data_IF_908459525147
#
_entry.id   IF_908459525147
#
_cell.length_a   1.000
_cell.length_b   1.000
_cell.length_c   1.000
_cell.angle_alpha   90.00
_cell.angle_beta   90.00
_cell.angle_gamma   90.00
#
_symmetry.space_group_name_H-M   'P 1'
#
loop_
_entity.id
_entity.type
_entity.pdbx_description
1 polymer ?
#
# COMPACT_ATOMS: atom_id res chain seq x y z
N UNK A 1 -17.58 -36.42 -22.31
CA UNK A 1 -16.72 -35.55 -22.47
C UNK A 1 -16.64 -34.18 -22.24
N UNK A 2 -16.44 -34.27 -21.10
CA UNK A 2 -16.66 -32.71 -20.25
C UNK A 2 -15.20 -32.29 -19.89
N UNK A 3 -15.39 -30.78 -20.99
CA UNK A 3 -13.96 -30.20 -20.82
C UNK A 3 -13.81 -29.00 -20.05
N UNK A 4 -12.38 -29.55 -19.15
CA UNK A 4 -12.53 -29.08 -18.14
C UNK A 4 -11.60 -27.49 -18.16
N UNK A 5 -12.64 -26.52 -18.49
CA UNK A 5 -11.83 -24.94 -18.52
C UNK A 5 -10.99 -24.80 -17.22
N UNK A 6 -9.91 -24.82 -17.02
CA UNK A 6 -8.64 -24.13 -16.34
C UNK A 6 -8.95 -22.69 -16.21
N UNK A 7 -9.35 -22.57 -14.85
CA UNK A 7 -9.50 -20.90 -14.57
C UNK A 7 -8.49 -20.50 -14.76
N UNK A 8 -7.61 -19.65 -15.53
CA UNK A 8 -6.09 -19.30 -15.63
C UNK A 8 -5.95 -17.67 -15.13
N UNK A 9 -6.58 -17.87 -13.42
CA UNK A 9 -6.06 -16.63 -12.81
C UNK A 9 -4.45 -16.54 -12.96
N UNK A 10 -4.46 -15.09 -13.63
CA UNK A 10 -2.64 -15.29 -13.82
C UNK A 10 -2.21 -15.13 -11.09
N UNK A 11 -0.94 -15.75 -11.16
CA UNK A 11 -0.70 -16.11 -9.89
C UNK A 11 0.18 -14.63 -9.66
N UNK A 12 -0.25 -13.78 -8.91
CA UNK A 12 -0.24 -12.54 -9.10
C UNK A 12 1.16 -12.19 -8.34
N UNK A 13 1.22 -12.77 -7.43
CA UNK A 13 2.60 -13.22 -6.44
C UNK A 13 3.67 -13.91 -7.45
N UNK A 14 3.43 -14.77 -8.26
CA UNK A 14 4.69 -15.38 -8.84
C UNK A 14 5.25 -14.15 -9.99
N UNK A 15 3.91 -13.19 -10.50
CA UNK A 15 4.41 -11.92 -11.00
C UNK A 15 5.42 -10.90 -10.26
N UNK A 16 5.24 -10.82 -9.13
CA UNK A 16 5.93 -9.71 -8.23
C UNK A 16 7.21 -10.37 -8.05
N UNK A 17 7.29 -11.25 -7.75
CA UNK A 17 8.56 -12.19 -7.37
C UNK A 17 9.62 -12.27 -8.85
N UNK A 18 8.87 -12.23 -9.84
CA UNK A 18 9.79 -12.44 -11.07
C UNK A 18 10.03 -11.10 -11.04
N UNK A 19 9.53 -9.82 -11.42
CA UNK A 19 10.35 -8.71 -11.26
C UNK A 19 10.75 -8.26 -10.15
N UNK A 20 10.79 -8.49 -9.31
CA UNK A 20 11.66 -8.14 -8.15
C UNK A 20 12.76 -9.09 -8.16
N UNK A 21 13.13 -10.41 -8.82
CA UNK A 21 14.20 -10.99 -9.34
C UNK A 21 14.85 -10.33 -10.30
N UNK A 22 14.12 -9.82 -11.77
CA UNK A 22 14.88 -8.98 -13.05
C UNK A 22 15.42 -7.77 -12.83
N UNK A 23 14.89 -6.95 -11.44
CA UNK A 23 15.29 -5.83 -11.01
C UNK A 23 16.63 -5.85 -10.09
N UNK A 24 16.76 -6.73 -9.29
CA UNK A 24 17.69 -7.49 -9.03
C UNK A 24 19.03 -7.93 -9.42
N UNK A 25 18.78 -8.58 -10.58
CA UNK A 25 20.22 -9.00 -11.71
C UNK A 25 20.65 -7.64 -12.72
N UNK A 26 19.37 -7.01 -13.02
CA UNK A 26 20.06 -5.23 -13.69
C UNK A 26 20.37 -4.60 -12.63
N UNK A 27 20.67 -4.42 -11.10
CA UNK A 27 21.12 -3.81 -10.65
C UNK A 27 22.66 -4.70 -10.26
N UNK A 28 23.26 -5.81 -10.55
CA UNK A 28 24.38 -6.56 -10.53
C UNK A 28 25.24 -6.07 -11.33
N UNK A 29 24.74 -5.85 -13.04
CA UNK A 29 25.45 -5.40 -13.79
C UNK A 29 25.57 -3.49 -13.83
N UNK A 30 25.20 -2.90 -12.90
CA UNK A 30 25.48 -1.39 -12.88
C UNK A 30 26.97 -1.46 -12.19
N UNK A 31 27.14 -1.96 -11.01
CA UNK A 31 28.20 -1.84 -10.07
C UNK A 31 29.45 -1.97 -10.81
N UNK A 32 30.14 -2.73 -11.80
CA UNK A 32 31.30 -3.04 -12.65
C UNK A 32 30.94 -1.49 -13.38
N UNK A 33 30.26 -0.67 -14.05
CA UNK A 33 30.52 -0.16 -15.09
C UNK A 33 30.26 1.57 -14.36
N UNK A 34 31.80 1.95 -14.92
CA UNK A 34 31.50 3.63 -14.43
C UNK A 34 30.50 4.22 -14.94
N UNK A 35 29.39 4.77 -14.59
CA UNK A 35 28.56 5.06 -15.27
C UNK A 35 28.87 6.59 -15.88
N UNK A 36 29.03 6.70 -17.05
CA UNK A 36 29.19 7.94 -17.36
C UNK A 36 27.51 8.51 -18.07
N UNK A 37 27.27 9.00 -17.04
CA UNK A 37 26.15 9.84 -17.00
C UNK A 37 25.14 9.99 -15.78
N UNK A 38 23.97 10.97 -15.63
CA UNK A 38 23.35 10.66 -14.21
C UNK A 38 22.67 9.31 -14.07
N UNK A 39 22.92 8.57 -12.81
CA UNK A 39 22.43 7.17 -12.08
C UNK A 39 21.36 7.89 -11.50
N UNK A 40 20.48 6.86 -11.40
CA UNK A 40 19.26 6.86 -10.44
C UNK A 40 18.49 5.54 -9.68
N UNK A 41 18.36 6.04 -8.26
CA UNK A 41 18.02 4.54 -7.61
C UNK A 41 16.72 4.59 -7.02
N UNK A 42 16.11 3.97 -6.92
CA UNK A 42 14.49 3.60 -6.45
C UNK A 42 14.62 2.68 -5.30
N UNK A 43 13.69 3.24 -3.91
CA UNK A 43 13.44 2.66 -2.94
C UNK A 43 11.58 2.75 -2.97
N UNK A 44 11.31 1.75 -2.13
CA UNK A 44 10.10 1.43 -1.95
C UNK A 44 9.73 1.90 -0.28
N UNK A 45 8.46 2.34 -0.10
CA UNK A 45 8.74 2.70 1.42
C UNK A 45 8.61 1.73 2.13
N UNK A 46 7.32 0.45 2.13
CA UNK A 46 6.79 -0.35 2.89
C UNK A 46 7.61 -1.32 3.09
N UNK A 47 8.17 -1.81 4.30
CA UNK A 47 9.29 -3.33 4.30
C UNK A 47 10.51 -3.11 3.76
N UNK A 48 11.32 -1.70 3.30
CA UNK A 48 12.10 -1.54 2.58
C UNK A 48 12.79 -0.44 3.54
N UNK A 49 12.28 1.01 3.63
CA UNK A 49 12.79 1.97 4.73
C UNK A 49 12.23 1.82 5.62
N UNK A 50 10.41 1.32 5.85
CA UNK A 50 10.29 1.32 7.42
C UNK A 50 9.58 -0.76 7.34
N UNK A 51 9.37 -0.62 8.54
CA UNK A 51 9.00 -2.27 8.50
C UNK A 51 7.24 -1.73 8.81
N UNK A 52 6.62 -2.89 8.02
CA UNK A 52 5.17 -2.82 8.26
C UNK A 52 4.94 -1.95 6.54
N UNK A 53 3.50 -1.36 7.14
CA UNK A 53 2.85 -0.76 5.60
C UNK A 53 2.80 0.66 6.35
N UNK A 54 3.24 1.93 5.69
CA UNK A 54 2.86 3.01 5.89
C UNK A 54 1.12 3.15 5.92
N UNK A 55 0.96 3.40 5.17
CA UNK A 55 -0.82 3.58 5.22
C UNK A 55 -1.45 2.73 6.45
N UNK A 56 -1.51 1.97 6.70
CA UNK A 56 -1.74 1.06 7.93
C UNK A 56 -1.71 2.35 9.42
N UNK A 57 -0.32 2.18 9.34
CA UNK A 57 0.05 3.49 10.26
C UNK A 57 -0.57 4.87 10.43
N UNK A 58 -0.85 5.63 9.26
CA UNK A 58 -1.43 6.51 8.90
C UNK A 58 -2.85 6.00 9.51
N UNK A 59 -3.05 5.12 8.84
CA UNK A 59 -4.99 4.74 9.19
C UNK A 59 -5.26 4.78 11.03
N UNK A 60 -4.28 3.82 11.49
CA UNK A 60 -4.39 3.29 12.62
C UNK A 60 -4.25 5.10 14.07
N UNK A 61 -3.22 5.95 13.08
CA UNK A 61 -3.57 7.58 13.63
C UNK A 61 -4.37 8.08 13.59
N UNK A 62 -5.13 8.17 12.56
CA UNK A 62 -6.39 8.47 11.84
C UNK A 62 -7.45 8.07 12.98
N UNK A 63 -7.53 7.33 13.20
CA UNK A 63 -8.66 6.11 13.70
C UNK A 63 -8.67 6.33 15.02
N UNK A 64 -7.38 6.57 15.96
CA UNK A 64 -7.05 6.93 17.43
C UNK A 64 -7.62 8.44 17.71
N UNK A 65 -7.80 8.95 16.90
CA UNK A 65 -7.59 10.85 16.93
C UNK A 65 -8.87 11.13 15.99
N UNK A 66 -10.00 10.08 16.33
CA UNK A 66 -11.24 9.85 15.49
C UNK A 66 -12.20 10.66 14.25
N UNK A 67 -10.92 10.37 13.51
CA UNK A 67 -11.21 11.04 12.10
C UNK A 67 -12.52 10.05 11.06
N UNK A 68 -12.63 9.06 11.66
CA UNK A 68 -13.27 7.98 11.21
C UNK A 68 -14.22 7.45 11.76
N UNK A 69 -15.58 7.79 12.24
CA UNK A 69 -16.63 6.58 12.74
C UNK A 69 -15.99 5.45 13.16
N UNK A 70 -16.46 4.89 14.46
CA UNK A 70 -16.84 3.41 14.62
C UNK A 70 -17.58 2.28 13.24
N UNK A 71 -18.26 3.12 12.91
CA UNK A 71 -19.42 2.71 11.78
C UNK A 71 -18.77 2.48 10.67
N UNK A 72 -17.46 3.50 10.04
CA UNK A 72 -16.69 3.35 8.93
C UNK A 72 -15.95 2.03 9.08
N UNK A 73 -14.86 2.25 10.19
CA UNK A 73 -13.50 1.46 10.37
C UNK A 73 -14.42 0.19 10.22
N UNK A 74 -15.73 -0.16 11.28
CA UNK A 74 -16.26 -1.84 10.71
C UNK A 74 -16.59 -1.82 9.41
N UNK A 75 -17.25 -0.71 8.67
CA UNK A 75 -17.04 -1.11 7.39
C UNK A 75 -16.30 -1.99 6.45
N UNK A 76 -15.08 -0.77 6.76
CA UNK A 76 -13.86 -1.43 6.35
C UNK A 76 -13.66 -2.93 6.56
N UNK A 77 -13.58 -3.43 7.94
CA UNK A 77 -12.76 -4.73 8.87
C UNK A 77 -14.18 -5.72 8.00
N UNK A 78 -15.48 -5.39 7.41
CA UNK A 78 -16.23 -6.40 6.77
C UNK A 78 -15.99 -6.64 5.33
N UNK A 79 -15.78 -5.47 4.48
CA UNK A 79 -14.78 -5.63 3.12
C UNK A 79 -13.87 -6.51 2.81
N UNK A 80 -12.58 -5.89 4.13
CA UNK A 80 -11.91 -6.86 4.26
C UNK A 80 -11.90 -8.49 4.34
N UNK A 81 -12.41 -8.40 5.31
CA UNK A 81 -13.03 -10.20 5.24
C UNK A 81 -13.76 -10.50 4.41
N UNK A 82 -14.28 -10.09 3.82
CA UNK A 82 -14.72 -10.68 2.68
C UNK A 82 -13.80 -10.96 1.37
N UNK A 83 -12.97 -9.59 1.43
CA UNK A 83 -11.78 -10.10 -0.04
C UNK A 83 -10.70 -10.74 0.16
N UNK A 84 -10.84 -11.30 1.58
CA UNK A 84 -9.92 -12.13 2.19
C UNK A 84 -10.50 -13.54 1.99
N UNK A 85 -12.00 -13.97 1.86
CA UNK A 85 -12.43 -14.94 1.64
C UNK A 85 -13.16 -15.12 0.65
N UNK A 86 -12.86 -13.93 -0.60
CA UNK A 86 -13.84 -14.32 -1.64
C UNK A 86 -12.53 -13.83 -2.87
N UNK A 87 -11.57 -13.62 -2.59
CA UNK A 87 -10.95 -13.21 -3.29
C UNK A 87 -10.56 -12.48 -4.67
N UNK A 88 -11.94 -11.24 -4.91
CA UNK A 88 -12.69 -10.97 -5.57
C UNK A 88 -12.53 -9.34 -5.03
N UNK A 89 -12.39 -8.52 -5.82
CA UNK A 89 -12.39 -7.01 -5.50
C UNK A 89 -13.73 -6.53 -6.12
N UNK A 90 -14.18 -5.51 -5.40
CA UNK A 90 -15.53 -5.24 -6.38
C UNK A 90 -15.02 -3.55 -6.49
N UNK A 91 -15.22 -3.07 -7.68
CA UNK A 91 -14.62 -1.85 -8.57
C UNK A 91 -15.56 -0.94 -7.63
N UNK A 92 -16.87 -0.85 -7.35
CA UNK A 92 -17.36 -0.44 -6.55
C UNK A 92 -16.89 0.24 -5.07
N UNK A 93 -16.36 -0.85 -4.04
CA UNK A 93 -15.98 -0.73 -3.07
C UNK A 93 -14.70 0.21 -3.12
N UNK A 94 -13.89 0.15 -4.04
CA UNK A 94 -12.24 0.58 -4.46
C UNK A 94 -12.57 2.11 -4.26
N UNK A 95 -14.02 2.22 -5.58
CA UNK A 95 -14.25 3.80 -6.04
C UNK A 95 -14.31 4.65 -4.89
N UNK A 96 -15.67 3.67 -3.70
CA UNK A 96 -16.15 4.71 -2.75
C UNK A 96 -14.75 5.20 -1.47
N UNK A 97 -14.01 3.95 -1.06
CA UNK A 97 -12.70 4.07 -0.06
C UNK A 97 -11.77 5.05 -0.89
N UNK A 98 -11.38 5.42 -2.50
CA UNK A 98 -11.01 6.44 -2.47
C UNK A 98 -11.42 7.69 -2.65
N UNK A 99 -12.72 7.56 -3.11
CA UNK A 99 -13.61 9.04 -2.77
C UNK A 99 -13.49 9.10 -1.14
N UNK A 100 -13.73 8.46 -0.37
CA UNK A 100 -13.94 9.14 1.00
C UNK A 100 -12.28 9.58 1.78
N UNK A 101 -11.15 8.78 1.02
CA UNK A 101 -9.86 9.30 1.38
C UNK A 101 -9.51 10.72 0.52
N UNK A 102 -10.10 10.41 -0.58
CA UNK A 102 -9.73 12.48 -1.16
C UNK A 102 -10.72 13.18 -0.75
N UNK A 103 -11.86 12.87 0.58
CA UNK A 103 -12.91 14.21 0.67
C UNK A 103 -12.44 14.35 2.01
N UNK A 104 -11.01 13.36 2.70
CA UNK A 104 -10.66 13.66 4.11
C UNK A 104 -9.37 14.52 3.84
N UNK A 105 -8.82 14.16 2.43
CA UNK A 105 -7.95 15.48 2.12
C UNK A 105 -8.03 16.61 1.71
N UNK A 106 -9.43 16.88 1.13
CA UNK A 106 -10.45 18.07 0.23
C UNK A 106 -10.22 19.24 1.46
N UNK A 107 -9.88 20.45 0.91
CA UNK A 107 -9.79 21.54 1.51
C UNK A 107 -8.79 21.91 2.94
N UNK A 108 -8.22 20.61 3.10
CA UNK A 108 -6.88 20.74 4.61
C UNK A 108 -5.62 21.58 3.93
N UNK A 109 -4.72 21.80 4.60
CA UNK A 109 -3.80 22.69 4.21
C UNK A 109 -2.63 21.08 4.15
N UNK A 110 -1.71 21.52 3.27
CA UNK A 110 -0.42 20.84 2.91
C UNK A 110 0.06 20.31 4.53
N UNK A 111 0.47 21.64 5.29
CA UNK A 111 0.96 21.24 6.20
C UNK A 111 0.30 20.63 7.32
N UNK A 112 -0.75 20.95 7.77
CA UNK A 112 -2.35 20.47 8.26
C UNK A 112 -1.91 18.30 8.11
N UNK A 113 -1.44 18.16 6.84
CA UNK A 113 -1.38 16.95 6.75
C UNK A 113 0.14 16.43 7.12
N UNK A 114 1.31 17.42 7.15
CA UNK A 114 2.23 16.88 7.11
C UNK A 114 2.53 16.69 8.72
N UNK A 115 2.15 18.11 9.60
CA UNK A 115 1.78 17.69 11.08
C UNK A 115 1.16 16.63 11.36
N UNK A 116 0.04 16.29 11.07
CA UNK A 116 -0.76 14.72 11.60
C UNK A 116 0.02 13.41 10.42
N UNK A 117 1.43 13.63 10.18
CA UNK A 117 1.90 12.33 9.44
C UNK A 117 3.24 12.24 10.42
N UNK A 118 3.43 13.34 10.49
CA UNK A 118 4.79 13.46 12.17
C UNK A 118 4.48 12.58 13.00
N UNK A 119 3.28 13.93 13.59
CA UNK A 119 2.49 12.92 15.04
C UNK A 119 2.23 11.44 14.53
N UNK A 120 1.70 10.91 13.95
CA UNK A 120 1.59 9.74 13.73
C UNK A 120 2.43 8.87 13.66
N UNK A 121 3.16 9.47 12.63
CA UNK A 121 4.83 8.60 12.59
C UNK A 121 5.79 8.77 14.08
N UNK A 122 5.76 9.20 14.50
CA UNK A 122 6.25 9.20 16.07
C UNK A 122 5.30 8.62 17.01
N UNK A 123 4.32 8.78 17.29
CA UNK A 123 2.89 7.99 17.89
C UNK A 123 3.25 6.22 18.06
N UNK A 124 3.54 5.86 16.32
CA UNK A 124 3.56 4.71 16.17
C UNK A 124 5.00 3.85 15.67
N UNK A 125 5.73 4.64 15.38
CA UNK A 125 6.90 4.03 15.37
C UNK A 125 8.40 4.24 16.31
N UNK A 126 8.21 5.56 16.99
CA UNK A 126 9.27 5.92 18.14
C UNK A 126 9.02 4.83 19.29
N UNK A 127 8.47 4.04 19.75
CA UNK A 127 8.19 3.31 20.71
C UNK A 127 8.78 1.63 20.78
N UNK A 128 9.87 1.24 19.38
CA UNK A 128 9.56 0.22 18.88
C UNK A 128 11.39 0.16 18.34
#
# INVERSE_FOLDING_TARGET
MASRRISNSPDVLASYRRAGQASADAAGDVIEGHVAGTAAAFFDVDNTIMRGASIFHLAVGLARRNYFSGREVWGFGVKQLRFVLSGSENLEDMASATTAALAFVEGRRVDELLELGEEIFDDSMVDK
#
